data_IF_742767693677
#
_entry.id   IF_742767693677
#
_cell.length_a   1.000
_cell.length_b   1.000
_cell.length_c   1.000
_cell.angle_alpha   90.00
_cell.angle_beta   90.00
_cell.angle_gamma   90.00
#
_symmetry.space_group_name_H-M   'P 1'
#
loop_
_entity.id
_entity.type
_entity.pdbx_description
1 polymer ?
#
# COMPACT_ATOMS: atom_id res chain seq x y z
N UNK A 1 17.82 -16.50 9.13
CA UNK A 1 16.86 -16.14 10.27
C UNK A 1 15.53 -15.38 9.65
N UNK A 2 14.27 -15.78 9.50
CA UNK A 2 13.28 -15.47 8.77
C UNK A 2 12.50 -14.72 9.96
N UNK A 3 12.80 -13.00 9.25
CA UNK A 3 11.78 -12.05 10.30
C UNK A 3 10.83 -11.50 10.29
N UNK A 4 9.40 -12.21 10.45
CA UNK A 4 8.14 -11.97 10.00
C UNK A 4 7.85 -10.55 10.34
N UNK A 5 8.05 -9.40 9.90
CA UNK A 5 6.91 -8.15 9.89
C UNK A 5 6.06 -8.27 9.58
N UNK A 6 4.80 -7.89 9.71
CA UNK A 6 3.87 -7.78 9.09
C UNK A 6 3.77 -6.55 9.35
N UNK A 7 3.47 -5.20 8.22
CA UNK A 7 3.26 -3.93 8.02
C UNK A 7 2.14 -3.95 7.39
N UNK A 8 0.97 -3.70 8.02
CA UNK A 8 -0.29 -3.61 7.04
C UNK A 8 -0.55 -1.83 7.10
N UNK A 9 -0.72 -1.41 5.40
CA UNK A 9 -0.77 0.16 5.18
C UNK A 9 -2.05 0.24 4.87
N UNK A 10 -2.78 1.40 5.31
CA UNK A 10 -4.13 1.80 4.72
C UNK A 10 -4.16 3.04 3.54
N UNK A 11 -3.34 2.22 2.81
CA UNK A 11 -3.64 2.92 1.27
C UNK A 11 -4.75 1.95 0.78
N UNK A 12 -5.73 2.62 -0.82
CA UNK A 12 -6.12 1.62 -1.39
C UNK A 12 -5.66 0.65 -1.60
N UNK A 13 -4.35 0.33 -1.45
CA UNK A 13 -3.36 -1.05 -1.56
C UNK A 13 -3.57 -1.61 -0.47
N UNK A 14 -4.51 -2.66 0.33
CA UNK A 14 -3.60 -3.66 1.01
C UNK A 14 -2.40 -4.02 0.60
N UNK A 15 -1.76 -4.51 1.48
CA UNK A 15 -0.06 -5.18 1.45
C UNK A 15 0.51 -5.62 2.53
N UNK A 16 0.47 -6.69 2.42
CA UNK A 16 1.56 -7.37 3.49
C UNK A 16 2.96 -7.50 2.67
N UNK A 17 4.08 -6.66 4.00
CA UNK A 17 5.76 -6.88 3.75
C UNK A 17 6.00 -8.14 4.65
N UNK A 18 6.49 -8.62 3.89
CA UNK A 18 7.54 -9.54 5.20
C UNK A 18 9.06 -9.39 4.80
N UNK A 19 10.01 -9.18 5.95
CA UNK A 19 10.92 -9.54 5.55
C UNK A 19 12.04 -10.13 6.03
N UNK A 20 12.26 -10.81 4.75
CA UNK A 20 13.21 -12.33 4.22
C UNK A 20 14.63 -11.75 4.44
N UNK A 21 15.66 -13.12 4.53
CA UNK A 21 17.11 -12.74 4.26
C UNK A 21 17.15 -13.74 3.22
N UNK A 22 18.70 -13.50 2.39
CA UNK A 22 18.44 -13.88 1.14
C UNK A 22 19.97 -15.12 1.29
N UNK A 23 20.43 -16.15 0.50
CA UNK A 23 20.90 -17.41 1.23
C UNK A 23 22.15 -16.46 2.18
N UNK A 24 23.11 -15.78 1.62
CA UNK A 24 23.94 -14.88 1.79
C UNK A 24 23.71 -13.48 2.99
N UNK A 25 22.18 -13.99 3.56
CA UNK A 25 22.37 -13.71 4.76
C UNK A 25 21.66 -11.56 4.50
N UNK A 26 21.73 -11.38 3.54
CA UNK A 26 21.36 -10.10 3.01
C UNK A 26 20.01 -9.93 3.30
N UNK A 27 19.23 -8.04 3.61
CA UNK A 27 18.03 -8.26 4.00
C UNK A 27 17.04 -8.35 2.49
N UNK A 28 16.10 -9.06 2.08
CA UNK A 28 15.25 -9.24 0.85
C UNK A 28 13.72 -8.56 1.83
N UNK A 29 12.81 -8.21 0.61
CA UNK A 29 11.10 -8.43 1.30
C UNK A 29 10.79 -8.75 0.17
N UNK A 30 9.61 -9.76 0.85
CA UNK A 30 8.27 -10.31 -0.14
C UNK A 30 6.90 -9.24 0.24
N UNK A 31 6.56 -9.16 -0.45
CA UNK A 31 5.50 -8.00 -1.20
C UNK A 31 4.28 -8.91 -1.47
N UNK A 32 2.80 -9.01 -0.93
CA UNK A 32 1.79 -9.33 -1.35
C UNK A 32 1.03 -7.83 -1.21
N UNK A 33 0.35 -7.92 -2.69
CA UNK A 33 -1.41 -7.07 -2.70
C UNK A 33 -2.19 -7.81 -2.65
N UNK A 34 -2.84 -7.43 -1.74
CA UNK A 34 -4.36 -8.65 -1.65
C UNK A 34 -5.21 -7.81 -2.54
N UNK A 35 -5.63 -6.74 -3.29
CA UNK A 35 -6.39 -5.81 -4.31
C UNK A 35 -6.36 -6.02 -5.15
N UNK A 36 -7.71 -5.70 -6.55
CA UNK A 36 -7.93 -6.01 -7.40
C UNK A 36 -7.31 -7.17 -8.06
N UNK A 37 -6.53 -7.74 -9.12
CA UNK A 37 -5.69 -8.76 -9.31
C UNK A 37 -4.37 -10.11 -8.70
N UNK A 38 -4.76 -8.46 -7.85
CA UNK A 38 -3.67 -8.95 -6.50
C UNK A 38 -2.08 -9.12 -7.11
N UNK A 39 -0.95 -9.11 -6.43
CA UNK A 39 0.62 -9.22 -7.09
C UNK A 39 1.01 -9.77 -6.19
N UNK A 40 2.35 -10.39 -6.39
CA UNK A 40 3.46 -10.72 -5.29
C UNK A 40 4.74 -10.16 -6.07
N UNK A 41 5.24 -9.22 -5.12
CA UNK A 41 6.95 -8.81 -5.25
C UNK A 41 8.05 -9.02 -4.57
N UNK A 42 9.06 -9.70 -4.96
CA UNK A 42 10.33 -9.66 -4.53
C UNK A 42 11.29 -8.48 -4.76
N UNK A 43 12.11 -7.97 -3.48
CA UNK A 43 12.70 -7.17 -3.68
C UNK A 43 14.43 -7.36 -3.14
N UNK A 44 15.46 -6.97 -3.54
CA UNK A 44 16.50 -7.25 -3.05
C UNK A 44 16.32 -6.06 -2.09
N UNK A 45 17.59 -5.95 -0.89
CA UNK A 45 18.62 -5.04 -0.09
C UNK A 45 18.56 -3.57 -0.63
N UNK A 46 18.28 -3.06 -2.10
CA UNK A 46 18.11 -2.18 -2.46
C UNK A 46 16.70 -1.75 -3.24
N UNK A 47 15.77 -2.33 -2.56
CA UNK A 47 14.80 -2.60 -2.86
C UNK A 47 14.35 -2.50 -4.56
N UNK A 48 15.29 -3.36 -5.18
CA UNK A 48 14.83 -3.24 -6.77
C UNK A 48 14.22 -4.58 -7.07
N UNK A 49 13.67 -4.84 -7.43
CA UNK A 49 12.25 -6.00 -7.78
C UNK A 49 13.01 -6.89 -8.89
N UNK A 50 13.25 -7.53 -7.64
CA UNK A 50 14.19 -9.44 -8.69
C UNK A 50 12.59 -10.35 -9.14
N UNK A 51 11.62 -10.25 -8.30
CA UNK A 51 10.53 -11.18 -9.06
C UNK A 51 9.25 -10.81 -8.74
N UNK A 52 8.09 -10.53 -9.82
CA UNK A 52 6.86 -10.25 -9.58
C UNK A 52 6.07 -11.33 -10.59
N UNK A 53 4.94 -11.67 -9.72
CA UNK A 53 3.46 -12.69 -10.53
C UNK A 53 3.55 -11.67 -11.86
N UNK A 54 3.41 -10.45 -11.74
CA UNK A 54 3.36 -9.16 -12.70
C UNK A 54 3.93 -7.96 -13.08
N UNK A 55 4.70 -8.04 -13.73
CA UNK A 55 5.12 -6.29 -14.25
C UNK A 55 4.36 -5.53 -14.81
N UNK A 56 4.24 -4.46 -14.54
CA UNK A 56 3.61 -3.92 -14.83
C UNK A 56 3.42 -1.94 -14.89
N UNK A 57 3.47 -1.24 -15.67
CA UNK A 57 3.20 0.25 -15.40
C UNK A 57 2.00 0.79 -15.21
N UNK A 58 1.86 1.57 -13.46
CA UNK A 58 0.88 2.60 -13.51
C UNK A 58 1.28 3.61 -13.90
N UNK A 59 0.07 4.83 -13.57
CA UNK A 59 0.14 6.31 -13.53
C UNK A 59 1.44 6.46 -12.80
N UNK A 60 1.20 6.15 -11.67
CA UNK A 60 2.19 6.81 -10.07
C UNK A 60 3.60 5.76 -9.85
N UNK A 61 3.59 4.54 -10.48
CA UNK A 61 4.37 3.65 -9.90
C UNK A 61 4.81 2.95 -11.34
N UNK A 62 6.12 2.26 -11.28
CA UNK A 62 6.31 1.02 -12.53
C UNK A 62 6.52 0.09 -11.06
N UNK A 63 6.66 -1.59 -12.05
CA UNK A 63 6.80 -2.78 -11.55
C UNK A 63 7.32 -3.69 -12.40
N UNK A 64 8.81 -3.16 -12.82
CA UNK A 64 9.53 -3.80 -13.52
C UNK A 64 10.87 -4.31 -13.09
N UNK A 65 11.27 -5.34 -13.72
CA UNK A 65 12.62 -6.19 -12.99
C UNK A 65 13.73 -5.68 -13.25
N UNK A 66 14.63 -5.51 -12.11
CA UNK A 66 15.54 -4.86 -11.79
C UNK A 66 15.30 -3.27 -11.71
N UNK A 67 14.68 -2.84 -11.63
CA UNK A 67 13.83 -1.22 -10.99
C UNK A 67 13.53 -1.07 -9.67
N UNK A 68 14.44 0.41 -8.81
CA UNK A 68 13.65 0.43 -8.16
C UNK A 68 11.75 0.33 -7.92
N UNK A 69 12.04 -0.57 -6.46
CA UNK A 69 10.25 -0.35 -6.37
C UNK A 69 10.31 0.80 -5.50
N UNK A 70 9.04 1.73 -6.34
CA UNK A 70 8.43 2.76 -5.69
C UNK A 70 7.16 2.43 -4.76
N UNK A 71 7.11 2.72 -3.70
CA UNK A 71 5.74 2.67 -2.87
C UNK A 71 4.85 3.05 -3.75
N UNK A 72 3.46 3.12 -3.93
CA UNK A 72 2.10 3.61 -4.32
C UNK A 72 2.33 5.07 -3.16
N UNK A 73 1.72 6.13 -3.69
CA UNK A 73 1.38 7.30 -2.72
C UNK A 73 0.41 6.79 -1.51
N UNK A 74 0.47 6.92 -1.00
CA UNK A 74 -1.16 7.44 0.01
C UNK A 74 -1.78 8.19 -0.75
N UNK A 75 -3.12 8.46 -0.49
CA UNK A 75 -3.84 9.51 -0.90
C UNK A 75 -5.03 9.24 0.16
N UNK A 76 -4.73 10.59 1.18
CA UNK A 76 -5.85 11.01 2.28
C UNK A 76 -5.04 10.27 3.54
N UNK A 77 -5.57 10.68 4.36
CA UNK A 77 -5.38 10.25 5.70
C UNK A 77 -5.61 8.90 6.27
N UNK A 78 -4.67 8.28 6.86
CA UNK A 78 -5.19 6.96 7.55
C UNK A 78 -6.38 6.70 8.64
N UNK A 79 -7.16 6.67 7.95
CA UNK A 79 -8.51 6.06 9.04
C UNK A 79 -8.19 5.91 10.29
N UNK A 80 -6.93 4.84 10.41
CA UNK A 80 -6.76 4.61 11.82
C UNK A 80 -5.37 5.18 12.47
N UNK A 81 -5.35 6.56 12.15
CA UNK A 81 -4.35 7.34 12.82
C UNK A 81 -5.03 9.00 12.28
N UNK A 82 -6.05 9.17 11.94
CA UNK A 82 -7.22 10.31 12.28
C UNK A 82 -7.34 10.88 13.46
N UNK A 83 -7.16 12.14 13.45
CA UNK A 83 -7.50 12.74 14.88
C UNK A 83 -8.93 13.14 14.70
N UNK A 84 -9.43 13.89 15.70
CA UNK A 84 -10.99 13.75 16.15
C UNK A 84 -11.30 15.64 14.91
N UNK A 85 -10.52 16.31 15.31
CA UNK A 85 -10.49 17.67 14.47
C UNK A 85 -10.02 17.54 13.28
N UNK A 86 -8.88 16.83 12.59
CA UNK A 86 -8.97 16.69 11.09
C UNK A 86 -9.96 16.21 10.63
N UNK A 87 -10.59 14.96 11.31
CA UNK A 87 -12.16 14.44 10.61
C UNK A 87 -13.06 14.99 10.77
N UNK A 88 -13.43 16.08 11.78
CA UNK A 88 -14.72 16.99 11.50
C UNK A 88 -13.83 18.23 10.39
N UNK A 89 -12.99 18.46 9.99
CA UNK A 89 -12.72 19.24 9.22
C UNK A 89 -12.95 18.98 7.34
N UNK A 90 -12.78 17.37 7.76
CA UNK A 90 -12.75 16.59 6.77
C UNK A 90 -14.50 16.43 6.06
N UNK A 91 -15.34 16.31 7.30
CA UNK A 91 -16.85 16.03 7.03
C UNK A 91 -17.53 17.85 6.73
N UNK A 92 -17.07 18.73 7.40
CA UNK A 92 -17.99 19.91 7.34
C UNK A 92 -17.23 20.59 6.28
N UNK A 93 -15.78 20.60 5.51
CA UNK A 93 -15.62 21.32 4.69
C UNK A 93 -15.96 20.90 2.83
N UNK A 94 -16.77 19.55 2.94
CA UNK A 94 -17.21 19.04 1.53
C UNK A 94 -18.71 18.76 1.48
N UNK A 95 -19.33 19.01 0.22
CA UNK A 95 -20.50 18.73 -0.04
C UNK A 95 -20.47 17.62 -0.94
N UNK A 96 -21.90 16.40 -0.60
CA UNK A 96 -21.90 15.76 -1.07
C UNK A 96 -22.00 14.36 -0.35
N UNK A 97 -22.31 13.20 -0.87
CA UNK A 97 -22.35 12.28 0.19
C UNK A 97 -20.95 11.28 0.57
N UNK A 98 -21.48 11.52 2.10
CA UNK A 98 -20.60 11.31 3.28
C UNK A 98 -19.71 9.67 2.62
N UNK A 99 -20.19 8.92 2.23
CA UNK A 99 -19.60 7.74 1.47
C UNK A 99 -18.40 7.93 0.45
N UNK A 100 -18.98 8.84 -0.36
CA UNK A 100 -17.56 9.36 -1.41
C UNK A 100 -16.41 10.45 -0.46
N UNK A 101 -17.08 11.13 0.58
CA UNK A 101 -15.99 11.67 0.69
C UNK A 101 -14.91 10.82 1.63
N UNK A 102 -15.46 10.04 2.63
CA UNK A 102 -14.75 9.06 3.32
C UNK A 102 -13.66 8.55 2.22
N UNK A 103 -14.42 7.90 1.14
CA UNK A 103 -13.46 7.15 0.67
C UNK A 103 -12.32 7.77 -0.48
N UNK A 104 -12.68 9.25 -0.66
CA UNK A 104 -11.46 9.66 -1.10
C UNK A 104 -10.41 10.79 -0.25
N UNK A 105 -11.36 10.96 0.86
CA UNK A 105 -9.87 11.66 2.05
C UNK A 105 -9.49 11.13 2.93
N UNK A 106 -9.95 9.33 3.22
CA UNK A 106 -9.92 8.57 4.86
C UNK A 106 -9.44 7.65 4.38
N UNK A 107 -8.74 7.13 3.23
CA UNK A 107 -8.11 5.70 2.79
C UNK A 107 -9.30 4.76 3.04
N UNK A 108 -10.84 4.86 3.48
CA UNK A 108 -11.72 3.92 3.32
C UNK A 108 -11.88 3.12 2.26
N UNK A 109 -11.44 2.03 1.74
CA UNK A 109 -12.48 1.59 0.69
C UNK A 109 -13.78 1.52 0.55
N UNK A 110 -14.23 1.68 -0.40
CA UNK A 110 -15.94 2.02 -0.14
C UNK A 110 -16.62 0.11 -0.58
N UNK A 111 -16.03 -1.08 0.12
CA UNK A 111 -16.42 -2.15 0.80
C UNK A 111 -17.66 -2.11 1.85
N UNK A 112 -17.29 -1.00 2.62
CA UNK A 112 -17.77 -0.53 3.74
C UNK A 112 -18.92 0.97 3.90
N UNK A 113 -19.04 1.35 2.30
CA UNK A 113 -19.87 2.29 1.79
C UNK A 113 -20.95 2.24 1.70
N UNK A 114 -21.55 0.87 1.85
CA UNK A 114 -23.39 0.92 1.03
C UNK A 114 -24.33 -0.06 2.35
#
# INVERSE_FOLDING_TARGET
MIKIIIKISNGKIIKSIFELSNIEGKPWKFIIELFNKGNYIVLDEQNFVKIAKRYSKYRDRDILANREYIFPKSRGIDFLTINQNDFNEIIHNFEGEIVRILARNINISGLYGE
#
